data_IF_227808276189
#
_entry.id   IF_227808276189
#
_cell.length_a   1.000
_cell.length_b   1.000
_cell.length_c   1.000
_cell.angle_alpha   90.00
_cell.angle_beta   90.00
_cell.angle_gamma   90.00
#
_symmetry.space_group_name_H-M   'P 1'
#
loop_
_entity.id
_entity.type
_entity.pdbx_description
1 polymer ?
#
# COMPACT_ATOMS: atom_id res chain seq x y z
N UNK A 1 -27.48 -29.53 8.04
CA UNK A 1 -26.41 -29.05 7.41
C UNK A 1 -27.72 -27.46 7.26
N UNK A 2 -27.18 -26.64 7.93
CA UNK A 2 -28.29 -25.37 7.91
C UNK A 2 -28.15 -24.76 6.97
N UNK A 3 -29.05 -24.24 5.89
CA UNK A 3 -28.60 -23.73 4.44
C UNK A 3 -28.52 -22.00 5.31
N UNK A 4 -27.68 -21.17 5.40
CA UNK A 4 -27.62 -20.13 6.06
C UNK A 4 -28.27 -19.00 5.07
N UNK A 5 -29.41 -18.75 5.63
CA UNK A 5 -29.91 -17.44 4.67
C UNK A 5 -29.50 -16.28 4.76
N UNK A 6 -28.82 -16.62 3.24
CA UNK A 6 -27.55 -15.49 2.53
C UNK A 6 -29.16 -14.36 2.98
N UNK A 7 -28.60 -13.08 3.79
CA UNK A 7 -29.32 -11.83 4.14
C UNK A 7 -28.57 -11.06 2.72
N UNK A 8 -28.99 -10.49 1.28
CA UNK A 8 -28.87 -9.93 0.56
C UNK A 8 -28.30 -8.64 1.26
N UNK A 9 -29.59 -7.70 2.02
CA UNK A 9 -29.39 -6.27 2.85
C UNK A 9 -27.79 -6.55 3.54
N UNK A 10 -27.59 -7.58 4.05
CA UNK A 10 -26.21 -7.54 4.80
C UNK A 10 -25.46 -7.59 4.47
N UNK A 11 -25.31 -8.64 3.01
CA UNK A 11 -23.58 -8.31 1.90
C UNK A 11 -23.94 -6.96 1.53
N UNK A 12 -24.89 -6.50 0.68
CA UNK A 12 -24.66 -4.90 0.63
C UNK A 12 -24.17 -3.90 1.57
N UNK A 13 -24.26 -3.78 2.16
CA UNK A 13 -24.11 -3.09 3.29
C UNK A 13 -22.64 -3.25 4.19
N UNK A 14 -22.18 -4.77 3.41
CA UNK A 14 -21.13 -4.81 4.38
C UNK A 14 -19.83 -4.65 2.89
N UNK A 15 -20.21 -4.64 1.61
CA UNK A 15 -19.49 -4.56 0.50
C UNK A 15 -20.25 -3.38 -0.47
N UNK A 16 -20.33 -2.15 0.33
CA UNK A 16 -21.14 -1.18 -0.20
C UNK A 16 -19.54 -0.68 -1.26
N UNK A 17 -18.80 -0.17 -0.48
CA UNK A 17 -17.54 0.26 -0.79
C UNK A 17 -17.15 -0.01 -2.42
N UNK A 18 -16.61 -1.92 -2.21
CA UNK A 18 -16.45 -2.31 -3.37
C UNK A 18 -17.05 -2.11 -4.91
N UNK A 19 -18.91 -2.30 -4.62
CA UNK A 19 -19.98 -2.41 -5.30
C UNK A 19 -19.85 -1.00 -6.02
N UNK A 20 -19.89 -0.03 -5.07
CA UNK A 20 -20.20 1.78 -6.14
C UNK A 20 -18.81 1.39 -7.00
N UNK A 21 -17.24 1.33 -6.22
CA UNK A 21 -16.26 0.84 -8.05
C UNK A 21 -16.83 -0.35 -9.01
N UNK A 22 -17.23 -0.91 -8.32
CA UNK A 22 -17.78 -1.89 -10.05
C UNK A 22 -18.71 -0.90 -10.74
N UNK A 23 -19.74 -0.51 -10.05
CA UNK A 23 -20.96 -0.04 -10.70
C UNK A 23 -20.22 1.73 -11.40
N UNK A 24 -19.24 2.14 -10.83
CA UNK A 24 -18.55 3.44 -11.94
C UNK A 24 -17.50 2.95 -12.62
N UNK A 25 -16.82 1.92 -12.29
CA UNK A 25 -15.79 1.28 -13.27
C UNK A 25 -16.37 0.50 -14.40
N UNK A 26 -17.62 0.43 -14.51
CA UNK A 26 -18.64 -0.53 -15.70
C UNK A 26 -18.92 0.48 -16.38
N UNK A 27 -19.64 1.38 -15.66
CA UNK A 27 -19.90 3.15 -16.16
C UNK A 27 -18.69 3.84 -17.52
N UNK A 28 -17.79 3.56 -16.88
CA UNK A 28 -16.85 4.70 -16.84
C UNK A 28 -16.00 3.74 -17.98
N UNK A 29 -15.62 2.19 -18.38
CA UNK A 29 -14.90 1.67 -18.78
C UNK A 29 -15.49 1.80 -20.83
N UNK A 30 -16.53 1.79 -20.87
CA UNK A 30 -17.29 2.08 -22.46
C UNK A 30 -16.86 3.58 -22.88
N UNK A 31 -16.87 4.20 -21.99
CA UNK A 31 -16.40 5.93 -21.98
C UNK A 31 -14.90 6.00 -22.33
N UNK A 32 -14.42 5.33 -21.66
CA UNK A 32 -12.83 5.43 -21.84
C UNK A 32 -12.18 4.68 -23.16
N UNK A 33 -12.98 4.56 -23.99
CA UNK A 33 -12.34 3.86 -24.91
C UNK A 33 -11.13 3.06 -25.43
N UNK A 34 -11.15 2.52 -24.46
CA UNK A 34 -9.78 1.18 -24.39
C UNK A 34 -10.28 -0.12 -24.91
N UNK A 35 -9.84 -0.77 -25.54
CA UNK A 35 -10.07 -2.11 -25.35
C UNK A 35 -10.20 -2.84 -24.11
N UNK A 36 -11.12 -3.68 -24.39
CA UNK A 36 -11.15 -4.80 -22.85
C UNK A 36 -9.63 -5.53 -22.63
N UNK A 37 -9.36 -5.65 -23.57
CA UNK A 37 -7.47 -6.29 -23.59
C UNK A 37 -6.78 -5.38 -23.11
N UNK A 38 -6.88 -4.10 -22.94
CA UNK A 38 -5.88 -2.89 -22.69
C UNK A 38 -6.08 -3.04 -21.28
N UNK A 39 -7.54 -2.35 -21.32
CA UNK A 39 -7.62 -2.82 -19.39
C UNK A 39 -7.40 -3.84 -18.52
N UNK A 40 -7.77 -4.94 -19.29
CA UNK A 40 -6.93 -6.18 -18.39
C UNK A 40 -5.26 -6.12 -18.32
N UNK A 41 -4.67 -5.73 -19.21
CA UNK A 41 -3.20 -6.02 -19.28
C UNK A 41 -2.71 -4.91 -17.70
N UNK A 42 -3.50 -3.68 -17.94
CA UNK A 42 -3.14 -2.89 -17.49
C UNK A 42 -3.26 -3.17 -15.52
N UNK A 43 -5.08 -3.38 -15.71
CA UNK A 43 -5.33 -4.14 -14.15
C UNK A 43 -4.49 -5.02 -13.32
N UNK A 44 -3.99 -6.14 -14.57
CA UNK A 44 -2.63 -7.33 -14.05
C UNK A 44 -1.46 -6.55 -13.86
N UNK A 45 -0.85 -5.84 -14.73
CA UNK A 45 0.46 -5.04 -14.72
C UNK A 45 0.36 -4.04 -12.89
N UNK A 46 -0.63 -3.27 -12.75
CA UNK A 46 -1.12 -2.38 -11.44
C UNK A 46 -0.87 -3.39 -10.63
N UNK A 47 -1.95 -4.93 -10.62
CA UNK A 47 -1.67 -5.98 -9.49
C UNK A 47 -0.51 -6.27 -9.15
N UNK A 48 -0.09 -6.63 -9.87
CA UNK A 48 1.54 -7.30 -9.84
C UNK A 48 2.76 -6.05 -9.04
N UNK A 49 2.67 -4.79 -9.49
CA UNK A 49 3.38 -3.71 -9.18
C UNK A 49 2.37 -2.97 -7.51
N UNK A 50 1.13 -2.52 -7.46
CA UNK A 50 0.66 -2.06 -6.58
C UNK A 50 0.29 -2.99 -5.04
N UNK A 51 0.04 -4.15 -5.59
CA UNK A 51 -0.17 -5.66 -4.58
C UNK A 51 0.43 -5.33 -3.43
N UNK A 52 1.58 -5.28 -3.50
CA UNK A 52 2.76 -5.55 -2.43
C UNK A 52 2.91 -4.12 -1.52
N UNK A 53 2.56 -3.11 -1.91
CA UNK A 53 2.63 -1.78 -1.62
C UNK A 53 1.35 -2.31 -0.51
N UNK A 54 -0.04 -2.47 -0.83
CA UNK A 54 -0.95 -2.33 -0.16
C UNK A 54 -0.66 -4.01 0.75
N UNK A 55 -0.56 -4.67 0.47
CA UNK A 55 -0.19 -5.70 1.50
C UNK A 55 0.89 -5.68 2.74
N UNK A 56 1.99 -4.82 2.46
CA UNK A 56 2.51 -3.95 3.62
C UNK A 56 2.07 -3.22 4.81
N UNK A 57 0.63 -3.01 4.61
CA UNK A 57 -0.55 -2.40 5.54
C UNK A 57 -1.13 -3.54 5.97
N UNK A 58 -1.35 -4.45 5.79
CA UNK A 58 -2.14 -5.50 5.99
C UNK A 58 -1.74 -5.72 7.65
N UNK A 59 -0.15 -5.99 8.10
CA UNK A 59 0.31 -6.16 9.12
C UNK A 59 -0.06 -5.66 10.59
N UNK A 60 0.02 -3.98 10.55
CA UNK A 60 0.01 -3.17 10.95
C UNK A 60 -1.54 -2.78 11.64
N UNK A 61 -2.41 -3.04 10.22
CA UNK A 61 -3.81 -3.15 10.59
C UNK A 61 -4.33 -4.71 11.32
N UNK A 62 -4.06 -5.82 10.98
CA UNK A 62 -4.31 -6.58 11.98
C UNK A 62 -3.48 -6.67 13.51
N UNK A 63 -2.65 -5.97 13.60
CA UNK A 63 -1.86 -5.38 15.00
C UNK A 63 -2.91 -4.48 16.05
N UNK A 64 -4.08 -4.11 14.92
CA UNK A 64 -4.85 -2.87 15.58
C UNK A 64 -4.25 -1.28 15.71
N UNK A 65 -3.62 -1.46 15.22
CA UNK A 65 -2.81 0.12 14.56
C UNK A 65 -3.92 0.72 13.76
N UNK A 66 -4.60 0.46 12.93
CA UNK A 66 -5.80 1.37 12.23
C UNK A 66 -4.80 1.08 10.73
N UNK A 67 -5.49 2.17 9.54
CA UNK A 67 -4.37 2.16 8.89
C UNK A 67 -3.17 3.45 9.29
N UNK A 68 -2.07 2.65 8.22
CA UNK A 68 -0.95 3.18 8.54
C UNK A 68 -0.52 3.94 7.83
N UNK A 69 -0.60 4.79 7.73
CA UNK A 69 0.14 6.05 6.66
C UNK A 69 1.16 6.51 6.85
N UNK A 70 2.29 6.35 7.89
CA UNK A 70 3.76 6.00 8.34
C UNK A 70 4.25 4.96 7.20
N UNK A 71 4.04 4.52 5.98
CA UNK A 71 4.14 3.89 4.98
C UNK A 71 5.04 4.46 4.14
N UNK A 72 5.20 5.55 3.96
CA UNK A 72 5.95 6.78 3.48
C UNK A 72 7.56 6.64 4.04
N UNK A 73 7.52 6.02 5.24
CA UNK A 73 8.76 5.92 6.12
C UNK A 73 9.46 4.93 5.16
N UNK A 74 8.90 3.81 5.07
CA UNK A 74 9.78 2.77 3.63
C UNK A 74 9.72 3.25 2.31
N UNK A 75 8.57 3.86 1.95
CA UNK A 75 8.81 4.61 0.75
C UNK A 75 10.13 5.44 0.68
N UNK A 76 10.33 6.45 1.50
CA UNK A 76 11.65 6.95 1.82
C UNK A 76 12.65 6.58 1.60
N UNK A 77 12.57 5.35 2.26
CA UNK A 77 14.08 4.51 2.56
C UNK A 77 14.03 3.85 1.00
N UNK A 78 13.08 3.31 0.32
CA UNK A 78 13.32 2.84 -0.95
C UNK A 78 13.92 3.80 -2.39
N UNK A 79 13.45 4.99 -2.11
CA UNK A 79 13.63 5.76 -2.90
C UNK A 79 15.66 6.30 -2.81
N UNK A 80 16.20 6.49 -0.61
CA UNK A 80 17.21 6.55 -1.21
C UNK A 80 17.93 5.37 -1.45
N UNK A 81 17.50 4.47 -1.19
CA UNK A 81 18.39 3.42 -2.10
C UNK A 81 18.66 3.17 -3.21
N UNK A 82 17.60 3.63 -3.79
CA UNK A 82 17.88 3.39 -5.21
C UNK A 82 18.26 4.89 -5.71
N UNK A 83 18.43 6.13 -5.28
CA UNK A 83 19.52 6.76 -5.78
C UNK A 83 20.65 6.37 -5.70
N UNK A 84 20.98 5.60 -4.47
CA UNK A 84 22.76 4.99 -4.72
C UNK A 84 22.86 4.18 -5.49
N UNK A 85 22.13 3.24 -5.79
CA UNK A 85 22.05 2.20 -7.02
C UNK A 85 22.24 2.86 -8.26
N UNK A 86 21.29 3.85 -8.46
CA UNK A 86 21.51 4.73 -9.59
C UNK A 86 22.86 5.33 -10.21
N UNK A 87 23.40 5.96 -8.51
CA UNK A 87 24.73 6.79 -8.66
C UNK A 87 25.88 5.75 -8.96
N UNK A 88 26.03 4.54 -8.77
CA UNK A 88 26.87 3.48 -8.64
C UNK A 88 26.71 3.03 -10.03
N UNK A 89 25.84 3.18 -10.95
CA UNK A 89 24.88 2.84 -12.48
C UNK A 89 25.28 1.11 -12.34
N UNK A 90 24.22 0.60 -10.96
CA UNK A 90 24.42 -0.63 -11.19
C UNK A 90 23.10 -0.46 -11.62
N UNK A 91 22.75 -1.61 -13.14
CA UNK A 91 21.55 -1.61 -13.86
C UNK A 91 20.63 -3.27 -13.66
N UNK A 92 19.70 -3.21 -14.00
CA UNK A 92 18.92 -4.37 -14.18
C UNK A 92 18.55 -4.93 -12.89
N UNK A 93 18.15 -6.48 -12.89
CA UNK A 93 18.00 -7.18 -11.69
C UNK A 93 18.72 -6.73 -10.55
N UNK A 94 20.40 -6.95 -11.04
CA UNK A 94 21.51 -6.41 -9.86
C UNK A 94 21.31 -5.90 -9.51
N UNK A 95 21.20 -4.24 -9.93
CA UNK A 95 21.02 -3.20 -9.20
C UNK A 95 19.11 -3.07 -7.86
N UNK A 96 18.30 -4.14 -8.78
CA UNK A 96 17.42 -3.77 -7.78
C UNK A 96 17.25 -4.82 -6.59
N UNK A 97 17.95 -5.46 -6.43
CA UNK A 97 18.43 -6.48 -5.66
C UNK A 97 19.23 -5.66 -4.23
N UNK A 98 20.23 -4.71 -4.72
CA UNK A 98 21.27 -4.41 -3.82
C UNK A 98 20.09 -3.22 -4.01
N UNK A 99 19.22 -2.16 -4.35
CA UNK A 99 18.27 -1.44 -3.74
C UNK A 99 17.28 -1.86 -2.81
N UNK A 100 16.78 -3.30 -3.38
CA UNK A 100 16.58 -3.70 -1.47
C UNK A 100 17.14 -4.15 -0.49
N UNK A 101 18.51 -4.77 -0.90
CA UNK A 101 19.25 -4.70 0.59
C UNK A 101 19.80 -3.39 1.57
N UNK A 102 19.96 -2.28 0.88
CA UNK A 102 20.16 -1.38 1.39
C UNK A 102 19.33 -0.49 1.92
N UNK A 103 17.81 -0.77 1.25
CA UNK A 103 16.46 -0.08 2.01
C UNK A 103 16.25 -0.93 3.20
N UNK A 104 16.39 -2.13 3.18
CA UNK A 104 16.12 -2.77 4.56
C UNK A 104 16.65 -2.32 5.42
N UNK A 105 18.16 -2.51 5.86
CA UNK A 105 17.86 -1.70 7.26
C UNK A 105 17.63 -0.12 7.77
N UNK A 106 18.13 0.86 6.75
CA UNK A 106 16.79 2.08 6.70
C UNK A 106 15.81 1.92 7.10
N UNK A 107 14.84 0.71 6.36
CA UNK A 107 13.40 0.26 6.79
C UNK A 107 13.10 -0.01 8.17
N UNK A 108 14.07 -0.68 8.75
CA UNK A 108 14.03 -1.52 10.07
C UNK A 108 14.23 -0.12 10.74
N UNK A 109 15.46 0.72 10.87
CA UNK A 109 15.44 1.98 11.84
C UNK A 109 14.48 2.81 11.62
N UNK A 110 13.67 3.24 10.65
CA UNK A 110 12.48 4.01 10.14
C UNK A 110 11.18 3.57 10.94
N UNK A 111 11.43 2.10 10.89
CA UNK A 111 10.11 1.29 11.15
C UNK A 111 9.69 1.30 12.57
N UNK A 112 11.12 0.98 13.36
CA UNK A 112 11.78 0.86 14.96
C UNK A 112 11.25 2.16 15.10
N UNK A 113 11.78 3.17 14.78
CA UNK A 113 11.21 4.64 15.18
C UNK A 113 9.83 5.18 14.68
N UNK A 114 9.33 4.89 14.24
CA UNK A 114 7.60 5.13 13.79
C UNK A 114 6.67 3.91 14.73
N UNK A 115 7.26 2.33 14.86
CA UNK A 115 6.63 1.81 15.61
C UNK A 115 6.56 2.37 16.95
N UNK A 116 8.10 3.05 17.99
CA UNK A 116 8.02 3.21 18.46
C UNK A 116 6.60 4.78 19.48
N UNK A 117 7.09 6.06 18.19
CA UNK A 117 5.91 6.91 18.43
C UNK A 117 4.64 6.49 18.10
N UNK A 118 3.95 5.42 17.55
CA UNK A 118 2.70 4.62 17.56
C UNK A 118 2.38 4.32 18.50
N UNK A 119 3.19 3.56 19.18
CA UNK A 119 2.85 2.77 20.25
C UNK A 119 2.80 4.05 21.51
N UNK A 120 3.14 4.96 21.63
CA UNK A 120 2.70 6.18 22.70
C UNK A 120 2.04 7.04 21.89
N UNK A 121 1.58 6.77 21.27
CA UNK A 121 0.16 7.28 20.67
C UNK A 121 -0.86 6.22 20.67
N UNK A 122 -1.50 5.40 21.74
CA UNK A 122 -2.36 4.24 21.97
C UNK A 122 -3.89 5.30 21.26
N UNK A 123 -4.28 4.54 20.52
CA UNK A 123 -5.77 5.12 20.39
C UNK A 123 -5.78 6.25 19.07
N UNK A 124 -4.71 6.58 18.67
CA UNK A 124 -4.41 7.84 17.71
C UNK A 124 -3.69 7.40 16.85
N UNK A 125 -3.54 6.63 16.32
CA UNK A 125 -2.16 5.95 15.70
C UNK A 125 -2.26 6.16 14.27
N UNK A 126 -3.52 6.24 13.51
CA UNK A 126 -3.80 7.03 12.42
C UNK A 126 -3.13 8.12 11.92
N UNK A 127 -4.09 9.33 12.98
CA UNK A 127 -3.69 10.23 12.29
C UNK A 127 -1.98 10.73 13.42
N UNK A 128 -1.64 10.50 14.01
CA UNK A 128 0.06 9.96 14.27
C UNK A 128 0.60 9.46 13.22
N UNK A 129 0.35 8.07 12.48
CA UNK A 129 1.13 8.11 11.22
C UNK A 129 0.86 8.78 10.33
N UNK A 130 -0.09 9.52 9.86
CA UNK A 130 -0.51 10.57 8.96
C UNK A 130 0.97 11.51 9.32
N UNK A 131 0.78 12.11 10.28
CA UNK A 131 1.44 13.43 10.68
C UNK A 131 3.10 12.73 10.64
N UNK A 132 3.28 11.94 10.99
CA UNK A 132 4.76 10.68 10.77
C UNK A 132 5.26 11.10 9.55
N UNK A 133 4.18 10.69 8.57
CA UNK A 133 4.58 9.93 6.98
C UNK A 133 4.98 11.53 6.44
N UNK A 134 4.79 12.48 6.77
CA UNK A 134 4.82 14.31 6.35
C UNK A 134 5.91 14.63 6.68
N UNK A 135 6.49 14.12 8.69
CA UNK A 135 7.41 14.87 8.71
C UNK A 135 8.35 14.26 7.90
N UNK A 136 8.61 12.98 8.25
CA UNK A 136 9.76 12.03 7.50
C UNK A 136 9.89 12.40 5.88
N UNK A 137 8.79 12.57 5.19
CA UNK A 137 8.87 12.60 3.83
C UNK A 137 9.76 14.40 3.67
N UNK A 138 9.32 15.46 5.08
CA UNK A 138 10.40 16.63 5.41
C UNK A 138 11.67 16.52 4.96
N UNK A 139 11.84 15.53 6.32
CA UNK A 139 13.29 14.99 6.72
C UNK A 139 14.27 14.46 5.52
N UNK A 140 13.29 13.47 4.61
CA UNK A 140 13.95 12.89 3.57
C UNK A 140 14.52 13.78 2.77
N UNK A 141 13.55 15.37 2.50
CA UNK A 141 13.69 16.28 1.35
C UNK A 141 14.55 16.93 1.30
N UNK A 142 15.12 17.14 2.92
CA UNK A 142 16.11 17.63 3.64
C UNK A 142 17.74 16.96 3.18
N UNK A 143 17.56 15.43 3.72
CA UNK A 143 18.54 14.81 3.30
C UNK A 143 19.17 14.96 2.08
N UNK A 144 17.84 14.24 1.13
CA UNK A 144 18.30 14.65 -0.67
C UNK A 144 18.87 15.84 -0.88
N UNK A 145 18.04 16.99 -0.61
CA UNK A 145 18.62 18.10 -1.12
C UNK A 145 19.91 18.88 -0.57
N UNK A 146 20.10 18.60 0.74
CA UNK A 146 21.38 18.96 1.47
C UNK A 146 22.68 18.00 1.41
N UNK A 147 22.25 16.42 1.99
CA UNK A 147 22.99 15.62 2.03
C UNK A 147 23.80 14.99 0.88
N UNK A 148 22.88 14.90 -0.21
CA UNK A 148 23.09 14.22 -1.11
C UNK A 148 23.88 15.15 -1.92
N UNK A 149 25.48 14.57 -2.33
CA UNK A 149 26.50 15.69 -3.29
C UNK A 149 27.09 16.45 -2.48
N UNK A 150 26.37 16.57 -1.27
CA UNK A 150 27.72 17.34 -0.25
C UNK A 150 28.81 16.44 0.69
N UNK A 151 27.50 15.46 1.22
CA UNK A 151 27.91 14.85 2.59
C UNK A 151 28.66 13.13 1.87
N UNK A 152 27.54 12.55 1.23
CA UNK A 152 27.28 11.60 0.54
C UNK A 152 27.71 12.01 -1.30
N UNK A 153 28.75 11.56 -1.64
CA UNK A 153 29.26 12.17 -2.94
C UNK A 153 28.52 11.59 -3.90
N UNK A 154 27.45 11.86 -4.71
CA UNK A 154 26.89 11.92 -6.09
C UNK A 154 27.87 12.06 -7.15
N UNK A 155 28.35 11.25 -7.94
CA UNK A 155 29.00 11.25 -9.10
C UNK A 155 28.65 11.19 -10.28
N UNK A 156 27.31 10.88 -10.34
CA UNK A 156 26.18 10.77 -11.78
C UNK A 156 25.81 12.27 -12.01
N UNK A 157 26.26 12.64 -13.10
CA UNK A 157 25.75 14.13 -13.65
C UNK A 157 24.34 14.11 -14.06
N UNK A 158 23.43 12.59 -14.19
CA UNK A 158 22.25 12.73 -14.84
C UNK A 158 21.36 13.07 -13.53
N UNK A 159 21.99 12.65 -12.48
CA UNK A 159 20.52 13.21 -11.23
C UNK A 159 21.08 14.11 -10.18
N UNK A 160 21.99 14.57 -10.16
CA UNK A 160 22.72 15.66 -9.39
C UNK A 160 22.33 16.87 -10.43
N UNK A 161 22.06 18.21 -9.82
CA UNK A 161 21.09 19.38 -10.42
C UNK A 161 22.53 20.25 -10.77
N UNK A 162 22.18 20.49 -12.25
CA UNK A 162 23.19 21.22 -13.43
C UNK A 162 23.91 22.18 -13.00
N UNK A 163 22.94 23.39 -12.17
CA UNK A 163 23.72 24.03 -10.82
C UNK A 163 23.39 24.08 -9.52
N UNK A 164 24.19 24.44 -8.54
CA UNK A 164 24.02 24.34 -6.99
C UNK A 164 24.03 22.87 -6.55
N UNK A 165 23.11 22.37 -5.38
CA UNK A 165 23.32 21.34 -4.48
C UNK A 165 22.31 20.16 -4.83
N UNK A 166 22.12 19.32 -4.39
CA UNK A 166 21.37 18.35 -4.78
C UNK A 166 21.01 17.61 -5.52
N UNK A 167 19.61 16.71 -5.63
CA UNK A 167 19.52 15.68 -6.58
C UNK A 167 18.42 16.59 -7.47
N UNK A 168 17.84 15.92 -8.53
CA UNK A 168 16.69 16.45 -9.65
C UNK A 168 15.60 16.21 -9.11
N UNK A 169 14.48 17.17 -9.37
CA UNK A 169 13.45 16.66 -8.69
C UNK A 169 12.78 15.04 -9.57
N UNK A 170 12.95 15.17 -10.88
CA UNK A 170 12.97 13.81 -11.51
C UNK A 170 13.76 12.97 -12.16
N UNK A 171 13.85 12.00 -11.54
CA UNK A 171 15.10 10.88 -11.89
C UNK A 171 14.52 9.81 -13.18
N UNK A 172 15.32 9.72 -13.98
CA UNK A 172 14.60 8.53 -15.21
C UNK A 172 15.54 7.45 -14.63
N UNK A 173 15.12 6.21 -14.49
CA UNK A 173 15.21 5.27 -13.68
C UNK A 173 15.81 4.24 -14.84
N UNK A 174 16.48 4.77 -15.76
CA UNK A 174 16.35 3.45 -17.49
C UNK A 174 17.22 2.41 -17.31
N UNK A 175 18.32 2.59 -16.12
CA UNK A 175 19.22 1.27 -15.61
C UNK A 175 18.41 0.07 -14.99
N UNK A 176 17.31 0.42 -14.09
CA UNK A 176 16.39 -0.34 -13.10
C UNK A 176 15.26 -0.64 -14.11
N UNK A 177 14.65 0.08 -14.97
CA UNK A 177 13.27 0.45 -15.42
C UNK A 177 12.94 -1.29 -16.13
N UNK A 178 11.78 -1.66 -15.40
CA UNK A 178 11.28 -3.28 -16.16
C UNK A 178 12.27 -4.43 -16.25
N UNK A 179 13.11 -4.24 -14.65
CA UNK A 179 14.24 -4.81 -14.80
C UNK A 179 13.51 -6.47 -14.08
N UNK A 180 12.41 -5.97 -12.74
CA UNK A 180 11.84 -7.27 -12.31
C UNK A 180 10.34 -7.77 -13.62
N UNK A 181 10.29 -6.67 -14.24
CA UNK A 181 8.96 -7.10 -15.07
C UNK A 181 9.13 -8.11 -16.19
N UNK A 182 10.48 -7.80 -16.73
CA UNK A 182 10.94 -8.75 -17.74
C UNK A 182 12.35 -9.51 -17.81
N UNK A 183 12.48 -10.06 -16.33
CA UNK A 183 13.44 -10.72 -15.66
C UNK A 183 13.07 -12.13 -16.22
N UNK A 184 12.16 -12.62 -15.85
CA UNK A 184 11.80 -13.81 -16.58
C UNK A 184 11.99 -13.94 -18.49
N UNK A 185 10.99 -13.37 -18.43
CA UNK A 185 11.14 -13.19 -20.42
C UNK A 185 12.56 -12.99 -20.63
N UNK A 186 13.71 -12.63 -19.97
CA UNK A 186 15.05 -12.44 -20.41
C UNK A 186 15.89 -13.65 -20.35
N UNK A 187 15.04 -13.98 -19.12
CA UNK A 187 15.80 -15.90 -19.02
C UNK A 187 15.43 -16.78 -19.58
N UNK A 188 14.23 -16.90 -19.95
CA UNK A 188 13.38 -17.84 -21.12
C UNK A 188 13.78 -17.53 -22.19
N UNK A 189 13.86 -16.56 -22.34
CA UNK A 189 14.42 -15.71 -24.19
C UNK A 189 12.91 -15.29 -24.79
N UNK A 190 12.07 -15.65 -24.44
CA UNK A 190 10.75 -15.18 -24.95
C UNK A 190 9.60 -14.50 -23.99
N UNK A 191 9.10 -13.45 -24.50
CA UNK A 191 8.25 -12.84 -23.74
C UNK A 191 7.31 -13.38 -23.09
N UNK A 192 6.89 -13.74 -22.20
CA UNK A 192 5.15 -14.58 -21.69
C UNK A 192 3.85 -13.91 -21.79
N UNK A 193 3.09 -14.58 -22.93
CA UNK A 193 1.98 -13.74 -23.33
C UNK A 193 1.03 -14.45 -22.98
N UNK A 194 0.06 -14.57 -22.72
CA UNK A 194 -1.50 -14.98 -22.53
C UNK A 194 -2.24 -14.42 -22.98
N UNK A 195 -3.00 -14.77 -24.12
CA UNK A 195 -3.86 -14.18 -25.18
C UNK A 195 -3.44 -12.91 -25.61
N UNK A 196 -2.44 -12.72 -25.88
CA UNK A 196 -1.22 -11.36 -26.38
C UNK A 196 -1.49 -10.61 -25.31
N UNK A 197 -1.64 -10.78 -24.14
CA UNK A 197 -1.38 -10.14 -22.98
C UNK A 197 -0.03 -10.29 -22.37
N UNK A 198 0.87 -9.18 -22.16
CA UNK A 198 1.77 -9.26 -21.57
C UNK A 198 2.04 -9.32 -20.27
N UNK A 199 2.15 -10.17 -19.45
CA UNK A 199 2.62 -10.73 -18.38
C UNK A 199 3.78 -10.32 -17.68
N UNK A 200 3.99 -9.84 -16.63
CA UNK A 200 4.95 -9.54 -15.90
C UNK A 200 4.90 -10.29 -14.44
N UNK A 201 5.40 -11.74 -15.23
CA UNK A 201 5.33 -12.50 -14.72
C UNK A 201 6.33 -12.76 -13.28
N UNK A 202 7.31 -12.21 -12.57
CA UNK A 202 8.11 -12.13 -12.17
C UNK A 202 7.51 -11.28 -10.67
N UNK A 203 7.27 -9.95 -11.31
CA UNK A 203 6.22 -9.66 -10.13
C UNK A 203 5.12 -9.81 -9.69
N UNK A 204 4.35 -10.58 -10.29
CA UNK A 204 3.28 -11.16 -9.82
C UNK A 204 4.36 -12.62 -8.91
N UNK A 205 4.96 -13.08 -9.49
CA UNK A 205 5.23 -14.34 -8.46
C UNK A 205 5.77 -13.46 -7.09
N UNK A 206 6.43 -12.57 -7.12
CA UNK A 206 7.12 -11.86 -5.68
C UNK A 206 5.65 -11.14 -4.82
N UNK A 207 4.71 -11.18 -5.71
CA UNK A 207 3.43 -10.78 -4.99
C UNK A 207 2.44 -11.78 -4.52
N UNK A 208 2.75 -13.37 -5.39
CA UNK A 208 2.27 -14.41 -4.83
C UNK A 208 3.30 -14.90 -3.58
N UNK A 209 4.52 -14.49 -3.79
CA UNK A 209 5.52 -15.25 -2.30
C UNK A 209 4.81 -14.08 -0.92
N UNK A 210 4.87 -12.62 -1.58
CA UNK A 210 4.10 -12.22 -0.40
C UNK A 210 3.23 -12.47 0.14
N UNK A 211 2.11 -13.19 -0.99
CA UNK A 211 0.88 -13.46 -0.17
C UNK A 211 1.07 -14.48 0.79
N UNK A 212 1.84 -15.87 0.19
CA UNK A 212 2.25 -16.89 1.05
C UNK A 212 2.85 -17.08 2.32
N UNK A 213 3.79 -15.61 2.12
CA UNK A 213 4.71 -15.49 3.77
C UNK A 213 3.68 -15.05 4.47
N UNK A 214 2.42 -14.06 4.40
CA UNK A 214 1.79 -13.22 4.65
C UNK A 214 0.74 -13.97 5.39
N UNK A 215 0.35 -15.22 4.77
CA UNK A 215 -0.37 -16.29 5.14
C UNK A 215 -0.04 -17.11 6.28
N UNK A 216 1.41 -17.60 5.84
CA UNK A 216 2.04 -18.42 6.75
C UNK A 216 2.65 -17.88 8.44
N UNK A 217 2.92 -16.09 8.27
CA UNK A 217 3.18 -15.29 9.37
C UNK A 217 2.15 -15.09 10.31
N UNK A 218 1.01 -15.27 9.36
CA UNK A 218 -0.31 -15.17 10.35
C UNK A 218 -0.51 -16.54 11.11
N UNK A 219 -0.23 -17.46 10.63
CA UNK A 219 -0.02 -19.07 11.70
C UNK A 219 1.50 -19.24 12.60
N UNK A 220 2.09 -17.97 12.51
CA UNK A 220 3.19 -18.41 13.33
C UNK A 220 2.91 -17.43 14.91
N UNK A 221 3.61 -18.01 16.22
CA UNK A 221 3.87 -17.78 17.11
C UNK A 221 3.77 -15.99 16.86
N UNK A 222 4.45 -15.40 16.48
CA UNK A 222 4.38 -13.93 16.32
C UNK A 222 3.18 -13.34 15.95
N UNK A 223 2.45 -13.64 14.40
CA UNK A 223 1.29 -13.55 13.55
C UNK A 223 0.28 -13.96 14.78
N UNK A 224 0.23 -14.74 15.93
CA UNK A 224 -0.82 -14.98 16.43
C UNK A 224 -1.13 -14.03 17.44
N UNK A 225 0.00 -13.51 18.07
CA UNK A 225 0.23 -12.14 19.16
C UNK A 225 -0.52 -11.03 18.26
N UNK A 226 0.34 -10.87 17.24
CA UNK A 226 -0.01 -9.83 16.63
C UNK A 226 -1.51 -9.44 16.34
N UNK A 227 -2.51 -10.47 16.27
CA UNK A 227 -3.50 -10.43 15.98
C UNK A 227 -4.55 -10.83 17.10
N UNK A 228 -3.66 -11.58 18.68
CA UNK A 228 -4.45 -11.11 19.77
C UNK A 228 -4.26 -9.52 20.15
N UNK A 229 -3.08 -8.96 19.93
CA UNK A 229 -3.02 -7.45 20.17
C UNK A 229 -4.09 -6.63 19.70
N UNK A 230 -4.59 -7.41 18.66
CA UNK A 230 -5.20 -6.13 17.58
C UNK A 230 -7.11 -6.52 18.01
N UNK A 231 -7.26 -7.71 18.37
CA UNK A 231 -8.02 -7.79 19.03
C UNK A 231 -8.42 -7.52 20.35
N UNK A 232 -7.87 -6.95 21.21
CA UNK A 232 -7.53 -6.95 22.51
C UNK A 232 -6.58 -6.88 23.18
N UNK A 233 -5.50 -5.38 23.52
CA UNK A 233 -4.62 -4.74 23.72
C UNK A 233 -4.71 -5.51 25.92
N UNK A 234 -5.81 -5.03 26.25
CA UNK A 234 -5.53 -5.67 27.74
C UNK A 234 -5.41 -7.32 27.90
N UNK A 235 -6.50 -7.62 27.44
CA UNK A 235 -6.56 -9.32 27.60
C UNK A 235 -5.04 -9.35 27.04
N UNK A 236 -4.40 -9.42 26.16
CA UNK A 236 -3.14 -9.88 25.29
C UNK A 236 -2.13 -9.63 26.19
N UNK A 237 -2.17 -8.48 27.12
CA UNK A 237 -1.01 -8.04 27.74
C UNK A 237 -1.31 -9.02 29.51
N UNK A 238 -2.53 -9.00 29.53
CA UNK A 238 -2.98 -10.16 30.90
C UNK A 238 -2.39 -11.41 30.83
N UNK A 239 -2.59 -12.02 29.54
CA UNK A 239 -2.13 -13.49 28.90
C UNK A 239 -0.63 -13.60 28.92
N UNK A 240 0.54 -12.35 28.99
CA UNK A 240 1.35 -12.46 29.12
C UNK A 240 2.10 -12.10 27.91
N UNK A 241 1.51 -11.59 26.94
CA UNK A 241 2.25 -10.89 25.37
C UNK A 241 2.24 -9.52 25.73
N UNK A 242 3.68 -9.05 25.26
CA UNK A 242 4.38 -7.80 24.92
C UNK A 242 3.94 -7.44 24.01
N UNK A 243 2.67 -6.61 24.35
CA UNK A 243 2.05 -5.84 23.40
C UNK A 243 3.25 -4.20 22.86
N UNK A 244 3.61 -3.63 23.69
CA UNK A 244 4.64 -3.06 22.88
C UNK A 244 5.84 -3.44 21.95
N UNK A 245 6.06 -4.39 21.94
CA UNK A 245 7.15 -5.19 21.09
C UNK A 245 6.64 -5.42 20.19
N UNK A 246 5.60 -6.55 19.94
CA UNK A 246 4.69 -6.79 19.10
C UNK A 246 3.71 -5.70 18.30
N UNK A 247 3.74 -4.97 18.24
CA UNK A 247 3.29 -2.99 17.54
C UNK A 247 4.64 -2.75 17.12
N UNK A 248 5.58 -2.89 17.73
CA UNK A 248 7.03 -1.78 17.01
C UNK A 248 7.38 -3.19 16.12
N UNK A 249 7.59 -4.69 16.35
CA UNK A 249 8.01 -5.34 15.44
C UNK A 249 7.06 -5.13 14.13
N UNK A 250 5.56 -5.37 14.21
CA UNK A 250 4.40 -5.06 13.06
C UNK A 250 4.26 -3.75 12.46
N UNK A 251 4.92 -2.69 13.01
CA UNK A 251 5.52 -1.79 12.14
C UNK A 251 6.87 -1.64 11.33
N UNK A 252 7.88 -2.56 12.40
CA UNK A 252 9.06 -2.57 11.30
C UNK A 252 8.91 -3.84 9.96
N UNK A 253 8.58 -4.45 10.06
CA UNK A 253 7.89 -5.57 8.93
C UNK A 253 6.98 -4.55 8.10
N UNK A 254 6.19 -4.21 8.44
CA UNK A 254 5.48 -2.86 7.63
C UNK A 254 6.05 -2.03 6.51
N UNK A 255 6.88 -1.18 7.49
CA UNK A 255 8.26 -0.34 6.60
C UNK A 255 9.13 -0.98 5.82
N UNK A 256 9.58 -1.95 6.48
CA UNK A 256 10.32 -2.88 5.31
C UNK A 256 9.45 -3.25 3.90
N UNK A 257 8.69 -3.91 4.18
CA UNK A 257 7.71 -4.38 3.03
C UNK A 257 7.58 -3.04 2.26
N UNK A 258 7.09 -2.13 2.49
CA UNK A 258 6.63 -0.52 1.84
C UNK A 258 7.54 -0.26 1.20
N UNK A 259 9.18 -0.27 1.90
CA UNK A 259 10.33 0.09 0.89
C UNK A 259 10.08 -0.98 -0.23
N UNK A 260 10.29 -2.51 -0.26
CA UNK A 260 10.37 -2.98 -1.17
C UNK A 260 9.12 -3.26 -2.36
N UNK A 261 7.94 -2.93 -1.96
CA UNK A 261 7.03 -2.49 -2.53
C UNK A 261 7.64 -0.90 -3.53
N UNK A 262 7.78 -0.14 -2.84
CA UNK A 262 8.35 0.92 -3.57
C UNK A 262 9.47 0.91 -4.49
N UNK A 263 10.44 0.02 -4.74
CA UNK A 263 11.10 -0.38 -5.25
C UNK A 263 10.57 -1.07 -6.55
N UNK A 264 9.67 -2.10 -6.32
CA UNK A 264 8.51 -2.44 -7.42
C UNK A 264 7.91 -1.57 -8.00
N UNK A 265 7.21 -0.28 -7.56
CA UNK A 265 6.48 0.34 -7.97
C UNK A 265 7.56 1.19 -9.22
N UNK A 266 8.18 1.76 -8.43
CA UNK A 266 9.15 2.66 -9.16
C UNK A 266 10.23 2.44 -10.82
N UNK A 267 10.44 0.93 -10.87
CA UNK A 267 11.09 0.34 -11.37
C UNK A 267 10.07 -0.30 -12.60
N UNK A 268 8.44 -0.06 -12.47
CA UNK A 268 7.61 -0.55 -13.32
C UNK A 268 7.27 0.74 -14.02
N UNK A 269 6.99 2.13 -13.15
CA UNK A 269 7.20 3.34 -13.96
C UNK A 269 8.13 3.68 -14.31
N UNK A 270 9.34 3.78 -14.31
CA UNK A 270 10.61 3.88 -14.74
C UNK A 270 10.91 5.19 -14.58
N UNK A 271 10.30 5.64 -13.74
CA UNK A 271 10.64 7.48 -13.19
C UNK A 271 10.10 7.89 -11.61
N UNK A 272 11.26 8.49 -11.27
CA UNK A 272 11.20 8.52 -9.48
C UNK A 272 11.15 10.20 -9.37
N UNK A 273 9.89 10.89 -8.55
CA UNK A 273 9.61 12.22 -8.37
C UNK A 273 10.32 11.73 -7.18
N UNK A 274 11.63 12.85 -7.08
CA UNK A 274 12.24 12.17 -5.47
C UNK A 274 11.37 13.55 -4.51
N UNK A 275 11.02 14.57 -4.83
CA UNK A 275 10.85 15.32 -3.40
C UNK A 275 8.71 14.67 -3.03
N UNK A 276 8.30 14.50 -3.95
CA UNK A 276 6.74 14.17 -3.66
C UNK A 276 6.67 12.60 -3.92
N UNK A 277 7.18 11.80 -4.51
CA UNK A 277 7.16 10.78 -5.05
C UNK A 277 6.39 9.59 -3.37
N UNK A 278 7.33 10.17 -2.91
CA UNK A 278 6.68 8.90 -1.78
C UNK A 278 5.28 9.27 -0.54
N UNK A 279 5.08 10.35 -0.68
CA UNK A 279 3.59 11.35 -0.37
C UNK A 279 2.55 10.45 -0.62
N UNK A 280 2.48 9.97 -1.92
CA UNK A 280 1.06 9.66 -2.89
C UNK A 280 1.01 7.89 -2.42
N UNK A 281 2.12 7.64 -2.20
CA UNK A 281 2.48 5.64 -1.81
C UNK A 281 1.07 5.36 -0.93
N UNK A 282 1.31 5.77 0.19
CA UNK A 282 0.95 5.40 1.52
C UNK A 282 -0.43 5.66 1.40
N UNK A 283 -1.25 7.01 0.67
CA UNK A 283 -2.38 7.38 0.63
C UNK A 283 -3.15 6.56 -0.37
N UNK A 284 -2.15 5.88 -1.30
CA UNK A 284 -3.15 5.43 -2.55
C UNK A 284 -2.96 3.97 -2.19
N UNK A 285 -2.43 3.19 -1.71
CA UNK A 285 -2.37 1.99 -0.65
C UNK A 285 -3.76 1.87 0.41
N UNK A 286 -3.45 2.81 1.45
CA UNK A 286 -4.88 2.48 1.77
C UNK A 286 -6.19 3.10 1.42
N UNK A 287 -5.56 3.83 0.42
CA UNK A 287 -7.00 3.49 -0.33
C UNK A 287 -7.55 2.49 -1.01
N UNK A 288 -6.89 1.77 -1.33
CA UNK A 288 -6.83 0.49 -2.28
C UNK A 288 -7.24 -0.27 -1.42
N UNK A 289 -6.38 -0.94 -0.08
CA UNK A 289 -6.90 -1.39 1.44
C UNK A 289 -8.54 -1.06 1.74
N UNK A 290 -8.84 0.11 1.65
CA UNK A 290 -10.13 0.36 1.78
C UNK A 290 -11.61 0.26 0.94
N UNK A 291 -10.56 0.35 -0.44
CA UNK A 291 -12.00 -0.21 -1.63
C UNK A 291 -12.33 -1.57 -1.52
N UNK A 292 -11.17 -2.21 -0.62
CA UNK A 292 -11.59 -4.04 -1.31
C UNK A 292 -12.04 -4.53 0.49
N UNK A 293 -12.61 -3.45 1.42
CA UNK A 293 -13.69 -3.54 2.24
C UNK A 293 -13.00 -4.05 3.37
N UNK A 294 -11.35 -4.19 3.43
CA UNK A 294 -10.72 -4.04 4.60
C UNK A 294 -10.79 -3.46 6.02
N UNK A 295 -11.16 -3.92 7.05
CA UNK A 295 -11.25 -3.26 8.12
C UNK A 295 -10.35 -4.33 8.96
N UNK A 296 -9.64 -3.85 10.80
CA UNK A 296 -9.31 -4.22 11.40
C UNK A 296 -9.26 -5.49 11.96
N UNK A 297 -10.96 -5.82 11.65
CA UNK A 297 -11.25 -7.43 12.23
C UNK A 297 -11.66 -7.77 10.87
N UNK A 298 -11.21 -7.33 9.86
CA UNK A 298 -11.96 -8.37 8.53
C UNK A 298 -10.23 -8.33 7.62
N UNK A 299 -9.85 -7.92 7.80
CA UNK A 299 -8.29 -7.79 7.36
C UNK A 299 -7.97 -8.90 6.60
N UNK A 300 -7.74 -9.20 5.34
CA UNK A 300 -7.55 -10.30 4.51
C UNK A 300 -6.78 -10.05 3.15
N UNK A 301 -6.04 -11.17 2.65
CA UNK A 301 -5.23 -11.10 1.42
C UNK A 301 -6.36 -11.28 0.13
N UNK A 302 -7.92 -11.81 -0.05
CA UNK A 302 -8.41 -11.23 -0.84
C UNK A 302 -9.06 -9.91 -0.90
N UNK A 303 -8.88 -9.36 0.27
CA UNK A 303 -9.68 -7.94 0.17
C UNK A 303 -8.76 -7.30 0.13
N UNK A 304 -7.24 -6.90 0.15
CA UNK A 304 -6.41 -6.73 -0.63
C UNK A 304 -6.29 -6.57 -1.96
N UNK A 305 -6.22 -7.91 -2.21
CA UNK A 305 -5.88 -8.15 -4.07
C UNK A 305 -7.57 -7.50 -4.71
N UNK A 306 -8.34 -8.05 -4.39
CA UNK A 306 -9.63 -7.15 -4.61
C UNK A 306 -9.55 -5.22 -4.71
N UNK A 307 -9.42 -5.08 -3.57
CA UNK A 307 -9.44 -4.08 -3.66
C UNK A 307 -8.45 -2.98 -4.37
N UNK A 308 -7.44 -4.06 -4.66
CA UNK A 308 -6.06 -3.21 -5.61
C UNK A 308 -6.36 -3.29 -7.03
N UNK A 309 -6.93 -4.61 -7.49
CA UNK A 309 -7.60 -4.17 -8.53
C UNK A 309 -8.87 -3.43 -8.80
N UNK A 310 -9.86 -3.12 -8.23
CA UNK A 310 -11.26 -2.16 -8.14
C UNK A 310 -10.58 -1.06 -8.38
N UNK A 311 -9.79 -0.32 -7.25
CA UNK A 311 -9.38 1.00 -7.32
C UNK A 311 -8.35 1.27 -8.41
N UNK A 312 -7.77 0.23 -9.11
CA UNK A 312 -6.41 0.46 -9.72
C UNK A 312 -7.37 0.81 -11.55
N UNK A 313 -8.13 -0.33 -11.29
CA UNK A 313 -9.31 -0.28 -12.46
C UNK A 313 -9.85 1.01 -12.99
N UNK A 314 -10.35 1.50 -11.97
CA UNK A 314 -11.12 2.97 -11.74
C UNK A 314 -9.78 3.94 -12.21
N UNK A 315 -8.61 3.97 -12.09
CA UNK A 315 -7.49 4.75 -12.17
C UNK A 315 -7.00 4.59 -13.67
N UNK A 316 -7.41 3.69 -14.21
CA UNK A 316 -6.86 3.60 -15.68
C UNK A 316 -8.21 3.72 -16.57
N UNK A 317 -9.68 3.66 -16.24
CA UNK A 317 -10.58 4.15 -16.85
C UNK A 317 -11.14 6.02 -17.15
N UNK A 318 -10.72 5.91 -15.54
CA UNK A 318 -11.32 7.03 -15.11
C UNK A 318 -10.69 8.68 -16.13
N UNK A 319 -9.46 8.82 -16.42
CA UNK A 319 -9.08 9.97 -17.06
C UNK A 319 -9.17 9.82 -18.71
N UNK A 320 -9.34 8.99 -19.64
CA UNK A 320 -10.35 9.02 -21.05
C UNK A 320 -11.17 9.35 -20.78
N UNK A 321 -11.91 8.69 -20.21
CA UNK A 321 -13.62 8.82 -19.78
C UNK A 321 -13.63 10.18 -19.19
N UNK A 322 -12.71 10.73 -18.08
CA UNK A 322 -13.19 12.41 -18.13
C UNK A 322 -13.03 13.23 -19.34
N UNK A 323 -12.12 12.70 -20.05
CA UNK A 323 -11.44 13.97 -21.11
C UNK A 323 -12.97 13.89 -22.43
N UNK A 324 -13.60 12.27 -21.89
CA UNK A 324 -14.82 12.75 -23.22
C UNK A 324 -15.51 13.26 -22.51
N UNK A 325 -16.05 13.57 -21.33
CA UNK A 325 -17.00 13.83 -20.40
C UNK A 325 -16.80 15.67 -20.58
N UNK A 326 -15.55 15.94 -20.21
CA UNK A 326 -15.24 17.75 -20.01
C UNK A 326 -14.39 17.76 -21.00
N UNK A 327 -14.24 17.30 -22.12
CA UNK A 327 -13.56 18.22 -23.25
C UNK A 327 -12.20 18.59 -23.13
N UNK A 328 -11.61 17.79 -22.04
CA UNK A 328 -10.38 18.65 -21.25
C UNK A 328 -9.12 17.80 -20.53
N UNK A 329 -8.13 17.37 -20.96
CA UNK A 329 -7.12 16.62 -19.79
C UNK A 329 -6.99 16.74 -18.43
N UNK A 330 -6.64 18.17 -18.21
CA UNK A 330 -6.07 18.45 -16.81
C UNK A 330 -7.40 18.30 -16.02
N UNK A 331 -8.96 18.80 -16.13
CA UNK A 331 -10.15 18.46 -15.87
C UNK A 331 -10.31 16.97 -15.39
N UNK A 332 -10.15 16.27 -16.31
CA UNK A 332 -10.43 14.72 -16.08
C UNK A 332 -9.66 14.34 -14.71
N UNK A 333 -8.14 14.69 -15.05
CA UNK A 333 -6.79 14.25 -14.27
C UNK A 333 -7.70 14.85 -13.01
N UNK A 334 -7.65 16.10 -12.34
CA UNK A 334 -8.81 16.43 -11.42
C UNK A 334 -9.57 15.94 -10.66
N UNK A 335 -10.38 15.45 -11.67
CA UNK A 335 -11.75 14.74 -11.54
C UNK A 335 -11.48 13.37 -11.16
N UNK A 336 -10.48 12.80 -11.86
CA UNK A 336 -9.92 11.39 -10.96
C UNK A 336 -9.40 11.45 -9.53
N UNK A 337 -8.72 12.54 -9.54
CA UNK A 337 -8.02 12.90 -7.80
C UNK A 337 -8.95 13.21 -7.09
N UNK A 338 -10.00 13.89 -7.54
CA UNK A 338 -11.39 14.39 -6.34
C UNK A 338 -12.31 12.90 -6.22
N UNK A 339 -11.96 12.10 -7.25
CA UNK A 339 -13.24 11.05 -6.71
C UNK A 339 -12.41 10.20 -5.65
N UNK A 340 -10.78 9.76 -6.36
CA UNK A 340 -10.17 8.88 -5.32
C UNK A 340 -10.12 9.29 -3.64
N UNK A 341 -9.99 10.88 -3.70
CA UNK A 341 -9.73 11.40 -2.25
C UNK A 341 -11.40 11.02 -1.65
N UNK A 342 -12.70 11.25 -2.49
CA UNK A 342 -13.83 11.55 -1.71
C UNK A 342 -14.15 9.81 -1.26
N UNK A 343 -13.79 8.88 -2.47
CA UNK A 343 -13.93 7.94 -1.71
C UNK A 343 -13.32 7.50 -0.78
N UNK A 344 -11.72 7.71 -0.45
CA UNK A 344 -11.01 7.15 0.67
C UNK A 344 -11.63 7.62 2.04
N UNK A 345 -12.20 9.09 1.85
CA UNK A 345 -13.03 9.70 2.87
C UNK A 345 -14.49 9.25 3.18
N UNK A 346 -15.19 8.76 1.95
CA UNK A 346 -16.54 7.83 2.36
C UNK A 346 -15.85 6.83 2.95
N UNK A 347 -15.16 5.69 3.03
CA UNK A 347 -14.91 4.58 3.32
C UNK A 347 -14.24 4.51 4.46
N UNK A 348 -13.72 5.47 5.26
CA UNK A 348 -13.04 6.03 6.61
C UNK A 348 -14.69 6.24 7.32
N UNK A 349 -15.33 7.16 6.84
CA UNK A 349 -16.53 7.33 7.69
C UNK A 349 -16.87 6.17 7.81
N UNK A 350 -17.87 6.03 6.76
CA UNK A 350 -18.54 4.06 6.73
C UNK A 350 -17.42 3.17 7.50
N UNK A 351 -16.54 2.81 7.55
CA UNK A 351 -15.56 2.27 8.76
C UNK A 351 -15.84 2.87 9.95
N UNK A 352 -15.68 3.97 10.21
CA UNK A 352 -15.36 4.51 11.69
C UNK A 352 -16.93 4.28 12.02
N UNK A 353 -17.94 4.36 11.27
CA UNK A 353 -19.73 4.25 11.78
C UNK A 353 -20.11 2.72 12.33
N UNK A 354 -19.47 1.55 11.30
CA UNK A 354 -19.60 0.46 11.13
C UNK A 354 -18.75 -0.22 12.59
N UNK A 355 -17.34 0.17 13.11
CA UNK A 355 -17.15 -0.20 14.16
C UNK A 355 -18.09 0.52 15.31
N UNK A 356 -18.39 1.72 15.07
CA UNK A 356 -18.87 2.52 16.29
C UNK A 356 -20.18 1.33 16.29
N UNK A 357 -21.00 0.68 15.52
CA UNK A 357 -22.24 0.23 15.69
C UNK A 357 -21.68 -1.33 16.02
N UNK A 358 -20.62 -1.83 15.94
CA UNK A 358 -20.23 -3.06 16.02
C UNK A 358 -19.65 -3.10 17.79
N UNK A 359 -19.15 -2.04 18.23
CA UNK A 359 -19.02 -1.73 19.62
C UNK A 359 -20.46 -1.26 20.21
N UNK A 360 -21.19 -0.57 19.88
CA UNK A 360 -22.39 -0.16 20.74
C UNK A 360 -23.43 -1.91 20.76
N UNK A 361 -23.58 -2.94 19.37
CA UNK A 361 -24.00 -3.63 19.45
C UNK A 361 -23.38 -4.56 20.69
N UNK A 362 -22.33 -4.55 21.19
CA UNK A 362 -21.61 -5.36 21.82
C UNK A 362 -21.55 -5.48 23.09
N UNK A 363 -21.97 -3.41 23.59
CA UNK A 363 -22.26 -3.21 24.86
C UNK A 363 -23.39 -3.84 25.41
N UNK A 364 -24.74 -3.56 24.37
CA UNK A 364 -26.31 -3.34 24.64
C UNK A 364 -25.93 -5.18 24.50
N UNK A 365 -25.69 -6.25 23.76
CA UNK A 365 -25.50 -7.53 23.87
C UNK A 365 -25.47 -8.03 25.28
N UNK A 366 -24.41 -7.48 25.85
CA UNK A 366 -23.98 -8.08 27.50
C UNK A 366 -25.19 -7.74 27.99
N UNK A 367 -25.61 -6.54 27.99
CA UNK A 367 -26.50 -5.85 29.02
C UNK A 367 -27.89 -6.87 28.99
N UNK A 368 -28.10 -7.05 27.94
CA UNK A 368 -29.48 -8.29 27.58
C UNK A 368 -29.10 -9.81 28.60
N UNK A 369 -27.73 -10.31 28.16
CA UNK A 369 -27.17 -11.28 28.73
C UNK A 369 -27.44 -11.30 30.49
N UNK A 370 -27.39 -10.33 30.77
CA UNK A 370 -27.08 -10.11 32.48
C UNK A 370 -28.26 -9.64 33.02
N UNK A 371 -29.52 -9.38 32.29
CA UNK A 371 -30.84 -9.11 32.68
C UNK A 371 -31.56 -10.53 32.64
N UNK A 372 -31.47 -10.83 31.94
CA UNK A 372 -31.63 -12.47 31.46
C UNK A 372 -31.01 -13.71 32.36
N UNK A 373 -30.40 -13.41 33.22
CA UNK A 373 -29.67 -14.38 34.61
C UNK A 373 -29.35 -14.01 35.66
N UNK A 374 -30.31 -12.08 35.96
CA UNK A 374 -31.45 -12.10 37.33
C UNK A 374 -32.52 -11.94 37.39
N UNK A 375 -33.14 -12.81 36.54
CA UNK A 375 -34.80 -13.41 36.71
C UNK A 375 -34.83 -15.00 36.71
#
# INVERSE_FOLDING_TARGET
MMAKNFNFKMFLAKNIVPIIFIVISAFMAPLSGYSGRHIVQEVITRLGRDTFLVLSLLIPLIAGMGINFGLALGACAGQIALILVTNWQITGAAGMFLAMLISMPLSILLGAFGGYLLNNAKGREMITSYVLGFFMVGLYQIVVLFGMGKIIPISNETIVLSRGFGIRNTIRLEGVTGSFDTLIDKLIGVPVKIADINIPLFSILLVALLCLLTWWFRNTKLGQEVRAVGQDMGVSAASGIDVNKTRIISMIISTVLAGFGQLIWLQNVGVMTVYTGANSVALYAAAALLVGGATASKAGIPRVIVGTGLFHLLFIVMPLAGVRIFGMAAVAEYFRVFISYSVVAAALVINAWNAKKERDEALFGNRKHTADKST
#
